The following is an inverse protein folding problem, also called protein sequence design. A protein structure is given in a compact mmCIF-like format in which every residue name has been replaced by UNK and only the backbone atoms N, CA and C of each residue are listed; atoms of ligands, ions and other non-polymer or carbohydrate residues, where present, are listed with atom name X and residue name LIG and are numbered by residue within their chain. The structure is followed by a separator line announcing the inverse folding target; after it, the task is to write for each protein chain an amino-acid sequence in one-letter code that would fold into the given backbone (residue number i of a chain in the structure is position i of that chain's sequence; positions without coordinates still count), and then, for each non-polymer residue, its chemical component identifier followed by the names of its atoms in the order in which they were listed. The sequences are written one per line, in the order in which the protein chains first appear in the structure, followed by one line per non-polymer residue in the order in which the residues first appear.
data_IF_576391053880
#
_entry.id   IF_576391053880
#
_cell.length_a   1.000
_cell.length_b   1.000
_cell.length_c   1.000
_cell.angle_alpha   90.00
_cell.angle_beta   90.00
_cell.angle_gamma   90.00
#
_symmetry.space_group_name_H-M   'P 1'
#
loop_
_entity.id
_entity.type
_entity.pdbx_description
1 polymer ?
#
# COMPACT_ATOMS: atom_id res chain seq x y z
N UNK A 1 -19.86 -17.86 -28.26
CA UNK A 1 -20.77 -17.18 -26.90
C UNK A 1 -19.13 -16.49 -26.83
N UNK A 2 -18.49 -15.33 -26.58
CA UNK A 2 -17.60 -14.84 -26.09
C UNK A 2 -17.71 -14.36 -24.74
N UNK A 3 -17.07 -15.38 -23.70
CA UNK A 3 -17.44 -15.54 -22.44
C UNK A 3 -16.11 -13.60 -22.55
N UNK A 4 -16.89 -12.88 -22.22
CA UNK A 4 -16.66 -11.53 -21.24
C UNK A 4 -15.78 -11.94 -20.17
N UNK A 5 -14.56 -12.01 -19.98
CA UNK A 5 -13.86 -11.66 -19.06
C UNK A 5 -13.88 -10.41 -18.21
N UNK A 6 -14.58 -10.74 -17.15
CA UNK A 6 -15.20 -9.86 -16.19
C UNK A 6 -13.33 -9.29 -16.30
N UNK A 7 -13.60 -8.04 -15.74
CA UNK A 7 -12.56 -7.10 -14.98
C UNK A 7 -12.05 -7.71 -13.63
N UNK A 8 -10.86 -8.26 -13.31
CA UNK A 8 -10.83 -8.83 -12.59
C UNK A 8 -11.15 -7.42 -11.90
N UNK A 9 -11.61 -7.37 -10.80
CA UNK A 9 -11.61 -5.98 -9.83
C UNK A 9 -10.41 -6.50 -8.92
N UNK A 10 -9.22 -5.77 -8.92
CA UNK A 10 -8.24 -5.70 -8.54
C UNK A 10 -8.85 -6.00 -7.07
N UNK A 11 -8.35 -6.96 -6.65
CA UNK A 11 -8.55 -6.90 -4.94
C UNK A 11 -8.39 -5.69 -4.51
N UNK A 12 -9.46 -4.59 -4.02
CA UNK A 12 -9.00 -3.51 -3.24
C UNK A 12 -8.51 -3.96 -2.57
N UNK A 13 -6.85 -3.59 -2.51
CA UNK A 13 -6.16 -4.23 -1.66
C UNK A 13 -6.68 -3.13 0.14
N UNK A 14 -7.18 -3.65 0.99
CA UNK A 14 -7.89 -3.28 1.83
C UNK A 14 -6.87 -2.43 2.69
N UNK A 15 -7.46 -1.16 3.16
CA UNK A 15 -5.88 -0.14 3.99
C UNK A 15 -5.64 -0.83 4.97
N UNK A 16 -6.18 -1.90 5.44
CA UNK A 16 -5.61 -2.87 6.40
C UNK A 16 -4.03 -3.84 5.77
N UNK A 17 -3.82 -4.19 4.95
CA UNK A 17 -3.01 -4.96 4.31
C UNK A 17 -1.82 -4.49 3.56
N UNK A 18 -1.97 -3.16 3.50
CA UNK A 18 -0.99 -2.21 3.65
C UNK A 18 0.10 -2.05 4.76
N UNK A 19 -0.05 -2.18 5.88
CA UNK A 19 0.86 -2.24 6.89
C UNK A 19 1.60 -4.05 7.43
N UNK A 20 2.75 -3.66 8.02
CA UNK A 20 3.76 -4.83 8.57
C UNK A 20 4.56 -4.14 9.08
N UNK A 21 4.71 -5.56 10.69
CA UNK A 21 5.43 -4.83 11.80
C UNK A 21 6.51 -6.22 11.71
N UNK A 22 8.03 -6.06 11.25
CA UNK A 22 9.13 -6.76 11.26
C UNK A 22 9.20 -7.70 13.04
N UNK A 23 10.27 -8.55 13.23
CA UNK A 23 10.28 -9.20 14.30
C UNK A 23 11.36 -8.05 14.97
N UNK A 24 11.96 -7.15 14.24
CA UNK A 24 12.83 -5.80 14.91
C UNK A 24 11.62 -4.49 15.84
N UNK A 25 10.17 -4.67 15.36
CA UNK A 25 9.15 -4.33 15.65
C UNK A 25 9.39 -2.57 14.30
N UNK A 26 10.07 -2.96 13.63
CA UNK A 26 10.45 -1.81 12.35
C UNK A 26 8.57 -2.08 11.51
N UNK A 27 8.20 -0.83 10.90
CA UNK A 27 7.05 -0.78 10.32
C UNK A 27 7.05 -0.80 9.37
N UNK A 28 6.53 -1.79 8.39
CA UNK A 28 6.91 -1.07 6.79
C UNK A 28 5.58 -1.11 6.03
N UNK A 29 5.31 -0.34 4.99
CA UNK A 29 4.49 -0.64 4.71
C UNK A 29 4.36 -1.08 2.95
N UNK A 30 2.90 -1.87 2.59
CA UNK A 30 2.83 -2.09 1.21
C UNK A 30 1.71 -1.35 0.31
N UNK A 31 2.05 -1.17 -0.89
CA UNK A 31 1.43 -0.78 -1.95
C UNK A 31 1.40 -1.48 -3.40
N UNK A 32 0.29 -1.14 -4.24
CA UNK A 32 0.45 -2.14 -5.59
C UNK A 32 1.96 -2.33 -6.18
N UNK A 33 2.43 -1.02 -6.30
CA UNK A 33 3.63 -0.97 -6.71
C UNK A 33 5.05 -1.30 -6.06
N UNK A 34 4.83 -0.80 -4.96
CA UNK A 34 6.21 -0.66 -3.76
C UNK A 34 5.97 -1.22 -2.53
N UNK A 35 7.23 -1.63 -2.10
CA UNK A 35 7.04 -1.52 -0.62
C UNK A 35 7.68 -0.41 -0.14
N UNK A 36 7.32 0.33 1.29
CA UNK A 36 8.08 0.88 1.80
C UNK A 36 9.02 0.71 3.04
N UNK A 37 10.03 1.27 3.45
CA UNK A 37 10.21 0.54 4.93
C UNK A 37 11.22 0.90 5.08
N UNK A 38 12.18 0.60 6.25
CA UNK A 38 11.76 0.23 7.75
C UNK A 38 11.27 1.93 7.80
N UNK A 39 10.63 2.04 8.80
CA UNK A 39 10.28 3.45 9.92
C UNK A 39 10.27 2.43 10.87
N UNK A 40 10.40 3.69 12.00
CA UNK A 40 10.43 3.14 13.38
C UNK A 40 9.14 3.41 14.02
N UNK A 41 8.24 4.33 13.68
CA UNK A 41 6.84 4.32 14.11
C UNK A 41 5.79 4.34 13.42
N UNK A 42 4.88 3.45 12.96
CA UNK A 42 3.43 3.65 12.88
C UNK A 42 3.44 4.57 12.25
N UNK A 43 3.32 5.82 12.81
CA UNK A 43 2.95 7.47 12.03
C UNK A 43 3.68 7.67 11.14
N UNK A 44 4.65 7.47 11.21
CA UNK A 44 5.89 7.85 10.15
C UNK A 44 5.88 7.07 8.82
N UNK A 45 5.47 5.59 8.84
CA UNK A 45 5.05 4.68 7.87
C UNK A 45 3.96 5.01 7.38
N UNK A 46 2.61 5.08 7.91
CA UNK A 46 1.43 5.56 7.26
C UNK A 46 1.35 7.02 6.49
N UNK A 47 1.90 7.87 6.97
CA UNK A 47 2.27 9.34 6.55
C UNK A 47 3.38 9.42 5.31
N UNK A 48 4.23 8.60 5.21
CA UNK A 48 5.23 8.39 4.08
C UNK A 48 4.02 7.48 2.98
N UNK A 49 3.25 6.46 3.61
CA UNK A 49 2.50 5.50 2.24
C UNK A 49 1.48 6.45 2.45
N UNK A 50 0.89 7.52 2.87
CA UNK A 50 -0.12 8.55 2.29
C UNK A 50 0.75 9.37 1.04
N UNK A 51 1.89 10.08 1.47
CA UNK A 51 2.71 11.23 0.31
C UNK A 51 2.63 10.08 -0.58
N UNK A 52 3.30 8.52 -0.52
CA UNK A 52 3.49 7.80 -1.72
C UNK A 52 2.10 8.13 -3.36
N UNK A 53 0.86 7.65 -2.31
CA UNK A 53 -0.28 7.44 -2.97
C UNK A 53 -0.64 8.90 -3.52
N UNK A 54 -0.48 9.78 -2.41
CA UNK A 54 -0.70 11.02 -3.02
C UNK A 54 -0.11 11.88 -4.47
N UNK A 55 1.46 11.51 -4.08
CA UNK A 55 2.41 11.47 -4.85
C UNK A 55 2.13 10.96 -6.70
N UNK A 56 1.39 9.38 -6.03
CA UNK A 56 1.20 8.35 -7.39
C UNK A 56 -0.34 9.43 -8.14
N UNK A 57 -1.14 9.65 -7.83
CA UNK A 57 -2.37 10.02 -7.94
C UNK A 57 -2.14 11.51 -9.17
N UNK A 58 -1.01 12.16 -8.54
CA UNK A 58 -1.19 13.52 -8.98
C UNK A 58 -1.71 14.64 -8.02
N UNK A 59 -1.76 14.29 -7.14
CA UNK A 59 -2.78 14.88 -6.21
C UNK A 59 -1.73 16.32 -5.65
N UNK A 60 -0.37 15.98 -5.73
CA UNK A 60 0.60 17.09 -5.14
C UNK A 60 1.48 17.64 -6.14
#
# INVERSE_FOLDING_TARGET
MRKKLKPQKHALFKPQDRYYVNEQGQWWFFTVDRIGGPFLNKSNCVDACRYFIQHKAGVL
#
